data_IF_421536869848
#
_entry.id   IF_421536869848
#
_cell.length_a   1.000
_cell.length_b   1.000
_cell.length_c   1.000
_cell.angle_alpha   90.00
_cell.angle_beta   90.00
_cell.angle_gamma   90.00
#
_symmetry.space_group_name_H-M   'P 1'
#
loop_
_entity.id
_entity.type
_entity.pdbx_description
1 polymer ?
#
# COMPACT_ATOMS: atom_id res chain seq x y z
N UNK A 1 1.43 -17.18 10.08
CA UNK A 1 0.45 -15.79 9.55
C UNK A 1 0.51 -14.53 10.65
N UNK A 2 0.99 -13.46 10.19
CA UNK A 2 0.88 -12.36 11.33
C UNK A 2 -0.20 -11.83 11.63
N UNK A 3 0.27 -11.88 12.68
CA UNK A 3 -1.00 -11.58 13.71
C UNK A 3 -1.47 -10.51 13.82
N UNK A 4 -2.98 -9.96 14.22
CA UNK A 4 -3.66 -9.08 14.25
C UNK A 4 -2.70 -7.07 14.68
N UNK A 5 -1.71 -7.85 15.96
CA UNK A 5 -1.12 -6.93 15.89
C UNK A 5 0.14 -6.26 15.95
N UNK A 6 0.70 -7.49 15.03
CA UNK A 6 1.81 -7.10 13.99
C UNK A 6 1.69 -5.63 12.50
N UNK A 7 0.58 -6.36 12.39
CA UNK A 7 -0.07 -5.94 10.93
C UNK A 7 0.12 -4.18 11.50
N UNK A 8 -0.81 -3.93 12.77
CA UNK A 8 -1.30 -2.14 12.98
C UNK A 8 0.24 -2.27 13.46
N UNK A 9 1.28 -2.93 13.78
CA UNK A 9 2.79 -2.15 14.14
C UNK A 9 3.40 -1.77 13.10
N UNK A 10 3.16 -2.17 12.04
CA UNK A 10 4.12 -2.41 10.43
C UNK A 10 3.06 -1.01 9.65
N UNK A 11 1.82 -1.18 10.33
CA UNK A 11 1.13 0.12 9.43
C UNK A 11 1.61 2.41 10.38
N UNK A 12 1.66 1.81 11.80
CA UNK A 12 2.19 2.61 12.32
C UNK A 12 3.62 3.37 12.14
N UNK A 13 3.98 1.88 11.58
CA UNK A 13 5.66 2.22 11.49
C UNK A 13 5.38 2.98 9.85
N UNK A 14 4.93 2.72 8.84
CA UNK A 14 4.88 3.08 7.79
C UNK A 14 4.19 4.45 7.18
N UNK A 15 3.41 4.96 8.17
CA UNK A 15 2.31 6.03 7.77
C UNK A 15 3.65 7.00 7.60
N UNK A 16 4.11 7.35 8.94
CA UNK A 16 5.06 8.54 8.69
C UNK A 16 6.06 8.47 7.51
N UNK A 17 6.30 7.30 7.33
CA UNK A 17 7.88 6.98 6.42
C UNK A 17 7.03 7.07 4.72
N UNK A 18 5.98 7.17 4.39
CA UNK A 18 5.11 6.89 3.20
C UNK A 18 4.56 8.39 2.89
N UNK A 19 3.81 8.74 3.49
CA UNK A 19 2.76 9.83 3.53
C UNK A 19 3.64 11.27 3.49
N UNK A 20 3.15 11.60 2.21
CA UNK A 20 3.52 13.01 1.26
C UNK A 20 5.18 12.31 0.44
N UNK A 21 5.70 11.20 0.09
CA UNK A 21 6.49 10.74 -0.57
C UNK A 21 5.60 10.66 -2.42
N UNK A 22 6.05 10.25 -2.94
CA UNK A 22 6.01 9.50 -4.37
C UNK A 22 6.30 8.30 -4.45
N UNK A 23 5.70 7.46 -5.63
CA UNK A 23 6.47 6.09 -6.28
C UNK A 23 6.97 6.75 -7.14
N UNK A 24 8.50 6.37 -7.21
CA UNK A 24 8.92 6.79 -8.41
C UNK A 24 9.31 5.71 -9.29
N UNK A 25 8.85 4.25 -8.80
CA UNK A 25 8.55 2.96 -9.62
C UNK A 25 8.49 1.72 -8.41
N UNK A 26 7.38 1.24 -9.43
CA UNK A 26 6.56 0.15 -8.40
C UNK A 26 6.69 -1.49 -9.70
N UNK A 27 7.32 -2.30 -8.71
CA UNK A 27 7.13 -3.74 -8.95
C UNK A 27 6.15 -4.75 -8.48
N UNK A 28 5.52 -5.56 -9.14
CA UNK A 28 4.67 -6.51 -8.56
C UNK A 28 4.90 -7.95 -9.37
N UNK A 29 4.42 -8.61 -8.26
CA UNK A 29 4.49 -10.35 -8.69
C UNK A 29 3.53 -10.27 -10.03
N UNK A 30 4.04 -11.32 -11.33
CA UNK A 30 3.44 -11.05 -12.51
C UNK A 30 2.08 -11.50 -12.82
N UNK A 31 1.25 -12.04 -11.61
CA UNK A 31 -0.02 -12.28 -11.79
C UNK A 31 -1.19 -10.84 -12.06
N UNK A 32 -1.91 -11.06 -12.50
CA UNK A 32 -3.25 -9.72 -13.07
C UNK A 32 -3.28 -9.16 -11.97
N UNK A 33 -3.48 -9.93 -10.99
CA UNK A 33 -4.15 -9.16 -10.01
C UNK A 33 -3.30 -8.23 -8.95
N UNK A 34 -2.48 -8.13 -9.07
CA UNK A 34 -1.53 -7.52 -8.95
C UNK A 34 -0.59 -6.15 -9.94
N UNK A 35 -1.55 -6.09 -11.69
CA UNK A 35 -1.09 -5.03 -12.00
C UNK A 35 -1.56 -3.63 -11.79
N UNK A 36 -2.37 -3.50 -10.65
CA UNK A 36 -3.06 -2.02 -10.19
C UNK A 36 -1.40 -1.64 -9.44
N UNK A 37 -0.62 -2.59 -8.51
CA UNK A 37 0.72 -1.61 -8.13
C UNK A 37 1.71 -1.55 -9.07
N UNK A 38 1.50 -1.50 -10.30
CA UNK A 38 2.64 -1.31 -11.22
C UNK A 38 2.01 0.36 -11.87
N UNK A 39 0.65 0.20 -11.49
CA UNK A 39 0.16 1.67 -12.56
C UNK A 39 0.30 3.01 -11.18
N UNK A 40 0.91 2.92 -10.29
CA UNK A 40 1.03 3.62 -9.20
C UNK A 40 1.89 4.90 -9.20
N UNK A 41 2.99 4.45 -9.95
CA UNK A 41 4.22 4.96 -10.37
C UNK A 41 3.91 6.43 -11.08
N UNK A 42 4.41 7.46 -10.02
CA UNK A 42 4.15 8.71 -9.83
C UNK A 42 3.54 9.41 -9.11
N UNK A 43 2.70 8.41 -8.57
CA UNK A 43 1.84 9.11 -7.38
C UNK A 43 2.06 9.24 -6.05
N UNK A 44 1.22 9.69 -4.79
CA UNK A 44 1.45 10.34 -3.93
C UNK A 44 0.87 9.37 -2.86
N UNK A 45 1.67 8.88 -1.96
CA UNK A 45 1.01 8.34 -0.97
C UNK A 45 0.31 9.21 0.45
N UNK A 46 -1.24 9.07 0.39
CA UNK A 46 -2.12 9.64 1.58
C UNK A 46 -2.36 9.00 2.93
N UNK A 47 -2.63 8.05 2.69
CA UNK A 47 -2.62 7.31 4.12
C UNK A 47 -2.44 5.51 3.87
N UNK A 48 -2.67 5.27 5.00
CA UNK A 48 -2.60 3.30 5.37
C UNK A 48 -3.33 3.01 6.12
N UNK A 49 -4.15 2.33 5.36
CA UNK A 49 -5.00 1.49 5.87
C UNK A 49 -5.25 -0.13 5.61
N UNK A 50 -6.07 -1.03 6.47
CA UNK A 50 -6.03 -2.09 6.69
C UNK A 50 -7.26 -2.81 6.93
N UNK A 51 -7.66 -3.73 6.14
CA UNK A 51 -9.48 -4.21 6.11
C UNK A 51 -8.53 -6.06 6.38
N UNK A 52 -9.03 -6.71 7.45
CA UNK A 52 -8.86 -7.91 7.97
C UNK A 52 -7.56 -8.48 7.83
N UNK A 53 -7.85 -10.12 8.01
CA UNK A 53 -6.73 -10.72 8.36
C UNK A 53 -5.39 -10.65 7.40
N UNK A 54 -5.30 -10.25 6.25
CA UNK A 54 -3.96 -9.94 5.77
C UNK A 54 -3.69 -8.96 4.41
N UNK A 55 -4.38 -7.78 4.41
CA UNK A 55 -4.17 -6.82 3.57
C UNK A 55 -4.00 -5.39 3.74
N UNK A 56 -2.93 -4.98 3.35
CA UNK A 56 -2.65 -3.48 3.91
C UNK A 56 -3.27 -2.44 2.57
N UNK A 57 -3.90 -1.23 2.59
CA UNK A 57 -4.45 -0.55 1.36
C UNK A 57 -3.83 0.53 1.41
N UNK A 58 -2.98 0.74 0.92
CA UNK A 58 -2.60 2.56 0.79
C UNK A 58 -3.32 3.36 -0.01
N UNK A 59 -3.99 4.31 0.33
CA UNK A 59 -4.18 5.86 -0.56
C UNK A 59 -3.33 6.39 -1.38
N UNK A 60 -3.92 6.22 -2.22
CA UNK A 60 -2.54 6.89 -3.79
C UNK A 60 -3.51 7.61 -3.88
N UNK A 61 -3.11 9.37 -4.47
CA UNK A 61 -3.33 10.64 -4.82
C UNK A 61 -3.51 10.29 -6.41
N UNK A 62 -4.60 10.22 -6.69
CA UNK A 62 -5.59 9.31 -8.36
C UNK A 62 -5.61 8.17 -8.41
N UNK A 63 -5.52 7.25 -7.65
CA UNK A 63 -6.25 5.86 -7.89
C UNK A 63 -6.80 5.34 -6.61
N UNK A 64 -8.46 5.16 -6.96
CA UNK A 64 -8.93 4.15 -5.81
C UNK A 64 -8.45 3.14 -5.52
N UNK A 65 -8.34 2.65 -3.80
CA UNK A 65 -7.98 1.51 -3.03
C UNK A 65 -7.49 1.07 -3.63
N UNK A 66 -5.58 0.60 -3.78
CA UNK A 66 -4.56 -0.58 -3.93
C UNK A 66 -4.92 -1.39 -3.09
N UNK A 67 -5.04 -2.79 -3.43
CA UNK A 67 -4.89 -3.89 -2.86
C UNK A 67 -3.58 -4.48 -3.21
N UNK A 68 -2.71 -4.25 -1.83
CA UNK A 68 -1.30 -4.94 -2.59
C UNK A 68 -1.36 -6.62 -1.88
#
# INVERSE_FOLDING_TARGET
MPELPEVESIRRQLEPLLTGRYVSEADSHPSGKFTPAREITGLGFEAVSRRGSSFFFILITGLKWLSI
#
